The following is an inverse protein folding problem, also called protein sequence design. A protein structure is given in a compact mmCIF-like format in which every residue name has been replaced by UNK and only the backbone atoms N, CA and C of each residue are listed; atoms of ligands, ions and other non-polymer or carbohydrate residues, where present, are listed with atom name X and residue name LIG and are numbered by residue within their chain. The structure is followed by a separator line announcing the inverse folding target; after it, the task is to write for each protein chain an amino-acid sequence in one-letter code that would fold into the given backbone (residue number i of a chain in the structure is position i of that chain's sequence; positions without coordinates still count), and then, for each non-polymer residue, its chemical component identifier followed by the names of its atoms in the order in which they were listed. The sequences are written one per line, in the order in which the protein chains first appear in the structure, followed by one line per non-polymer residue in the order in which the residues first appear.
data_IF_874806112300
#
_entry.id   IF_874806112300
#
_cell.length_a   1.000
_cell.length_b   1.000
_cell.length_c   1.000
_cell.angle_alpha   90.00
_cell.angle_beta   90.00
_cell.angle_gamma   90.00
#
_symmetry.space_group_name_H-M   'P 1'
#
loop_
_entity.id
_entity.type
_entity.pdbx_description
1 polymer ?
#
# COMPACT_ATOMS: atom_id res chain seq x y z
N UNK A 1 -21.63 8.16 28.07
CA UNK A 1 -20.42 8.89 27.93
C UNK A 1 -20.76 10.12 29.56
N UNK A 2 -22.09 10.02 29.82
CA UNK A 2 -21.90 11.39 30.94
C UNK A 2 -21.73 10.17 31.70
N UNK A 3 -22.17 9.27 32.52
CA UNK A 3 -22.02 8.42 33.67
C UNK A 3 -20.61 7.70 33.51
N UNK A 4 -20.02 7.93 33.09
CA UNK A 4 -18.33 7.24 33.05
C UNK A 4 -17.59 8.59 33.27
N UNK A 5 -17.70 9.37 31.89
CA UNK A 5 -17.19 10.89 32.98
C UNK A 5 -17.34 11.32 33.79
N UNK A 6 -18.63 11.67 34.37
CA UNK A 6 -18.94 12.55 35.67
C UNK A 6 -19.21 11.46 36.77
N UNK A 7 -19.53 10.65 36.81
CA UNK A 7 -20.00 9.71 37.85
C UNK A 7 -19.23 8.34 38.06
N UNK A 8 -18.18 8.04 37.09
CA UNK A 8 -17.22 7.44 37.41
C UNK A 8 -17.59 6.27 37.35
N UNK A 9 -18.45 5.72 36.28
CA UNK A 9 -18.81 4.59 35.72
C UNK A 9 -17.68 4.00 34.99
N UNK A 10 -17.60 2.87 34.84
CA UNK A 10 -17.03 1.97 33.90
C UNK A 10 -17.55 1.34 32.45
N UNK A 11 -17.15 1.75 31.17
CA UNK A 11 -18.11 0.72 30.20
C UNK A 11 -17.23 -0.76 30.57
N UNK A 12 -18.47 -1.38 29.72
CA UNK A 12 -18.28 -2.79 29.91
C UNK A 12 -16.70 -3.70 28.82
N UNK A 13 -16.16 -4.47 29.36
CA UNK A 13 -14.68 -4.71 28.64
C UNK A 13 -15.03 -5.04 27.34
N UNK A 14 -14.20 -4.51 26.22
CA UNK A 14 -14.54 -5.56 24.71
C UNK A 14 -15.19 -4.64 24.53
N UNK A 15 -16.05 -3.61 24.52
CA UNK A 15 -17.06 -3.22 23.74
C UNK A 15 -16.89 -1.50 23.40
N UNK A 16 -15.26 -1.03 23.72
CA UNK A 16 -15.25 -0.05 22.83
C UNK A 16 -14.31 -0.36 21.59
N UNK A 17 -13.86 0.50 20.76
CA UNK A 17 -13.53 -0.02 19.41
C UNK A 17 -11.43 -0.03 19.90
N UNK A 18 -11.32 0.92 20.27
CA UNK A 18 -10.17 1.48 20.66
C UNK A 18 -9.30 0.34 21.66
N UNK A 19 -9.50 -0.48 22.42
CA UNK A 19 -8.79 -1.43 23.20
C UNK A 19 -7.08 -2.66 22.28
N UNK A 20 -8.13 -2.86 20.82
CA UNK A 20 -7.26 -3.78 19.88
C UNK A 20 -6.73 -2.62 18.50
N UNK A 21 -7.01 -1.77 18.16
CA UNK A 21 -6.92 -0.68 17.78
C UNK A 21 -5.29 -0.41 17.60
N UNK A 22 -4.44 -0.23 16.38
CA UNK A 22 -2.86 0.05 16.57
C UNK A 22 -2.72 0.58 15.62
N UNK A 23 -3.41 1.82 15.01
CA UNK A 23 -3.36 2.82 14.16
C UNK A 23 -2.57 3.49 15.13
N UNK A 24 -1.90 4.96 14.50
CA UNK A 24 -0.79 5.47 14.86
C UNK A 24 -1.58 6.85 14.80
N UNK A 25 -1.20 8.09 16.35
CA UNK A 25 -2.26 8.83 16.17
C UNK A 25 -2.31 9.20 17.81
N UNK A 26 -3.26 9.80 17.97
CA UNK A 26 -3.24 10.93 19.36
C UNK A 26 -4.79 10.41 19.79
N UNK A 27 -4.58 10.51 21.38
CA UNK A 27 -5.69 10.22 22.44
C UNK A 27 -6.03 11.35 23.01
N UNK A 28 -7.14 12.05 22.91
CA UNK A 28 -7.77 13.30 23.42
C UNK A 28 -8.51 12.75 24.22
N UNK A 29 -8.51 13.78 25.74
CA UNK A 29 -10.49 14.03 26.52
C UNK A 29 -11.32 13.99 26.15
N UNK A 30 -12.46 13.06 25.92
CA UNK A 30 -13.81 13.33 24.93
C UNK A 30 -14.43 14.07 25.36
N UNK A 31 -14.22 14.88 26.52
CA UNK A 31 -15.25 15.69 27.75
C UNK A 31 -14.53 16.66 26.96
N UNK A 32 -12.96 17.17 26.72
CA UNK A 32 -12.41 18.79 27.00
C UNK A 32 -11.30 18.70 26.11
N UNK A 33 -11.45 17.81 24.83
CA UNK A 33 -10.13 18.33 23.84
C UNK A 33 -8.62 18.14 24.45
N UNK A 34 -8.40 17.42 25.79
CA UNK A 34 -6.95 17.67 26.23
C UNK A 34 -5.95 16.33 25.88
N UNK A 35 -4.85 16.48 25.73
CA UNK A 35 -4.14 15.75 24.90
C UNK A 35 -3.69 15.23 26.29
N UNK A 36 -3.53 13.80 25.88
CA UNK A 36 -3.51 12.28 26.52
C UNK A 36 -2.80 11.47 26.64
N UNK A 37 -2.96 10.91 25.32
CA UNK A 37 -1.63 9.65 25.17
C UNK A 37 -1.50 9.54 23.71
N UNK A 38 -0.16 9.35 23.46
CA UNK A 38 -0.20 9.05 21.72
C UNK A 38 0.30 7.21 21.87
N UNK A 39 0.02 7.02 20.51
CA UNK A 39 -0.16 5.29 20.50
C UNK A 39 1.31 4.78 20.49
N UNK A 40 2.47 5.71 20.40
CA UNK A 40 3.74 5.17 20.79
C UNK A 40 3.70 4.68 22.04
N UNK A 41 2.87 4.88 23.08
CA UNK A 41 2.56 4.15 24.49
C UNK A 41 1.70 3.79 24.71
N UNK A 42 0.86 2.99 23.38
CA UNK A 42 -0.05 2.39 23.92
C UNK A 42 0.10 0.80 23.40
N UNK A 43 -0.35 -0.57 24.49
CA UNK A 43 0.36 -1.93 24.09
C UNK A 43 -0.99 -2.05 24.35
N UNK A 44 -0.80 -3.86 23.36
CA UNK A 44 -2.01 -4.65 23.58
C UNK A 44 -2.43 -5.51 25.18
N UNK A 45 -3.35 -5.13 25.82
CA UNK A 45 -3.38 -5.68 27.14
C UNK A 45 -4.74 -6.61 26.60
N UNK A 46 -4.94 -7.57 27.54
CA UNK A 46 -6.18 -8.94 27.55
C UNK A 46 -7.08 -8.51 28.57
N UNK A 47 -7.03 -7.54 29.08
CA UNK A 47 -8.04 -6.24 29.91
C UNK A 47 -9.56 -6.09 29.05
N UNK A 48 -9.36 -5.91 28.22
CA UNK A 48 -10.70 -5.34 27.03
C UNK A 48 -10.91 -4.01 27.03
N UNK A 49 -10.06 -3.06 27.05
CA UNK A 49 -9.91 -1.20 27.74
C UNK A 49 -8.43 -0.75 26.80
N UNK A 50 -8.39 0.32 26.54
CA UNK A 50 -6.91 1.23 25.67
C UNK A 50 -6.10 0.93 27.07
N UNK A 51 -5.32 0.66 26.70
CA UNK A 51 -4.07 0.04 27.76
C UNK A 51 -2.71 1.28 27.17
N UNK A 52 -2.50 2.20 28.16
CA UNK A 52 -0.98 2.94 27.94
C UNK A 52 0.15 2.71 28.78
N UNK A 53 1.50 2.67 28.59
CA UNK A 53 2.52 2.62 29.71
C UNK A 53 2.67 4.14 30.30
N UNK A 54 2.36 4.87 29.55
CA UNK A 54 3.16 6.23 29.90
C UNK A 54 1.74 7.75 29.43
N UNK A 55 1.73 8.91 29.84
CA UNK A 55 0.87 9.94 29.98
C UNK A 55 1.89 10.49 28.70
N UNK A 56 1.04 11.47 28.08
CA UNK A 56 1.41 12.50 26.98
C UNK A 56 2.45 13.64 27.47
N UNK A 57 2.34 14.02 28.84
CA UNK A 57 2.93 14.83 29.43
C UNK A 57 2.85 14.70 31.08
N UNK A 58 3.38 15.15 31.97
CA UNK A 58 2.91 15.05 33.19
C UNK A 58 2.46 16.13 33.71
N UNK A 59 1.35 15.61 34.40
CA UNK A 59 -0.26 16.32 34.82
C UNK A 59 -1.39 16.12 33.40
N UNK A 60 -0.83 15.41 32.44
CA UNK A 60 -1.92 15.26 31.25
C UNK A 60 -3.19 14.46 32.43
N UNK A 61 -2.65 13.66 33.24
CA UNK A 61 -3.14 12.79 33.99
C UNK A 61 -3.18 12.76 35.34
N UNK A 62 -4.20 12.99 36.18
CA UNK A 62 -4.29 13.56 37.91
C UNK A 62 -4.89 11.89 38.12
N UNK A 63 -4.52 11.96 39.74
CA UNK A 63 -4.39 10.35 40.13
C UNK A 63 -5.89 10.92 41.69
N UNK A 64 -6.89 9.93 41.65
CA UNK A 64 -7.25 10.27 42.94
C UNK A 64 -7.50 9.10 43.61
N UNK A 65 -7.79 8.32 45.05
CA UNK A 65 -7.91 7.86 45.54
C UNK A 65 -9.15 6.71 45.56
N UNK A 66 -9.94 5.77 44.85
CA UNK A 66 -11.03 5.37 44.25
C UNK A 66 -10.84 4.00 45.57
N UNK A 67 -12.16 3.95 46.51
CA UNK A 67 -12.36 3.28 47.30
C UNK A 67 -13.60 2.81 47.37
N UNK A 68 -14.25 2.76 46.31
CA UNK A 68 -15.40 2.27 45.56
C UNK A 68 -15.80 0.92 45.36
N UNK A 69 -17.20 -0.19 45.77
CA UNK A 69 -17.23 -1.22 45.81
C UNK A 69 -15.89 -2.62 46.25
N UNK A 70 -16.10 -1.48 47.46
CA UNK A 70 -14.94 -2.35 48.41
C UNK A 70 -13.39 -2.38 48.14
N UNK A 71 -12.99 -1.93 46.59
CA UNK A 71 -11.81 -2.25 45.95
C UNK A 71 -11.06 -0.76 46.54
N UNK A 72 -9.70 -0.66 46.74
CA UNK A 72 -8.94 -0.03 46.91
C UNK A 72 -8.04 0.48 45.46
N UNK A 73 -7.97 1.32 44.39
CA UNK A 73 -7.57 1.67 43.55
C UNK A 73 -7.27 3.24 43.11
N UNK A 74 -6.22 3.42 42.17
CA UNK A 74 -6.19 4.68 42.00
C UNK A 74 -6.83 5.26 40.44
N UNK A 75 -7.73 5.96 40.46
CA UNK A 75 -8.65 5.96 39.74
C UNK A 75 -7.70 7.67 39.13
N UNK A 76 -7.80 7.66 37.52
CA UNK A 76 -7.04 8.34 36.57
C UNK A 76 -8.39 9.24 35.93
N UNK A 77 -7.81 10.73 36.48
CA UNK A 77 -8.70 11.86 35.46
C UNK A 77 -7.83 12.72 35.27
N UNK A 78 -8.60 13.46 33.59
CA UNK A 78 -8.12 14.07 32.86
C UNK A 78 -7.63 15.28 33.90
N UNK A 79 -6.54 15.89 33.58
CA UNK A 79 -5.47 16.91 34.63
C UNK A 79 -6.46 18.33 34.05
N UNK A 80 -7.15 18.31 32.85
CA UNK A 80 -7.56 19.52 32.84
C UNK A 80 -9.08 19.90 33.12
N UNK A 81 -9.92 19.21 32.87
CA UNK A 81 -10.95 18.99 32.85
C UNK A 81 -12.27 18.21 34.38
N UNK A 82 -11.09 16.83 34.75
CA UNK A 82 -11.40 16.07 35.93
C UNK A 82 -12.15 15.17 35.68
N UNK A 83 -12.50 15.22 34.51
CA UNK A 83 -13.36 14.18 33.97
C UNK A 83 -12.10 12.63 33.95
N UNK A 84 -13.70 11.52 34.57
CA UNK A 84 -12.68 10.44 34.93
C UNK A 84 -12.90 9.43 33.36
N UNK A 85 -11.41 8.72 33.14
CA UNK A 85 -10.80 8.40 32.24
C UNK A 85 -10.79 6.85 32.94
N UNK A 86 -10.39 6.28 34.08
CA UNK A 86 -10.10 4.86 34.15
C UNK A 86 -9.59 5.02 35.51
N UNK A 87 -8.74 3.80 35.21
CA UNK A 87 -7.82 3.55 36.41
C UNK A 87 -6.23 2.83 35.80
N UNK A 88 -5.72 3.43 37.26
CA UNK A 88 -3.68 3.01 36.84
C UNK A 88 -3.29 1.81 37.88
N UNK A 89 -3.14 1.04 37.08
CA UNK A 89 -2.41 0.00 37.27
C UNK A 89 -0.91 -0.24 37.82
N UNK A 90 -0.09 -1.48 38.47
CA UNK A 90 1.45 -1.44 38.69
C UNK A 90 1.85 -2.74 38.04
N UNK A 91 0.90 -3.17 36.94
CA UNK A 91 1.64 -4.63 36.15
C UNK A 91 1.34 -3.95 34.10
N UNK A 92 1.99 -2.69 34.18
CA UNK A 92 2.52 -2.49 32.68
C UNK A 92 3.96 -3.08 32.38
N UNK A 93 4.18 -2.45 31.10
CA UNK A 93 5.76 -3.17 30.63
C UNK A 93 6.26 -2.00 31.16
N UNK A 94 7.52 -2.63 30.92
CA UNK A 94 8.81 -1.57 31.06
C UNK A 94 8.93 -0.28 29.50
N UNK A 95 9.12 0.79 30.14
CA UNK A 95 9.67 1.27 31.11
C UNK A 95 9.25 1.89 32.36
N UNK A 96 7.98 1.78 32.22
CA UNK A 96 7.29 2.35 33.62
C UNK A 96 6.60 1.84 34.89
N UNK A 97 6.40 0.42 33.69
CA UNK A 97 5.49 -0.58 34.65
C UNK A 97 4.19 0.00 35.18
N UNK A 98 3.92 0.63 34.34
CA UNK A 98 2.66 1.42 34.90
C UNK A 98 1.50 0.89 34.06
N UNK A 99 0.25 0.55 33.47
CA UNK A 99 -0.95 0.38 32.91
C UNK A 99 -2.06 1.36 32.63
N UNK A 100 -1.96 2.16 32.16
CA UNK A 100 -2.82 3.30 32.46
C UNK A 100 -4.54 2.69 31.49
N UNK A 101 -5.48 2.00 32.45
CA UNK A 101 -6.34 1.41 31.56
C UNK A 101 -7.19 2.21 31.69
N UNK A 102 -7.50 2.67 30.27
CA UNK A 102 -8.82 3.73 30.20
C UNK A 102 -10.15 3.09 29.35
N UNK A 103 -11.38 4.19 29.60
CA UNK A 103 -12.31 3.72 28.77
C UNK A 103 -12.61 4.33 27.59
N UNK A 104 -12.99 3.14 26.73
CA UNK A 104 -12.76 3.97 25.85
C UNK A 104 -13.51 5.27 25.14
N UNK A 105 -14.67 5.21 25.66
CA UNK A 105 -15.69 6.20 25.68
C UNK A 105 -15.63 7.78 25.91
N UNK A 106 -14.08 7.52 27.38
CA UNK A 106 -13.55 8.84 27.42
C UNK A 106 -12.07 9.44 26.76
N UNK A 107 -12.28 8.88 25.56
CA UNK A 107 -11.05 9.13 24.70
C UNK A 107 -11.76 9.57 23.58
N UNK A 108 -11.15 10.78 22.50
CA UNK A 108 -10.83 11.04 21.24
C UNK A 108 -10.09 10.26 20.69
N UNK A 109 -9.64 9.61 19.79
CA UNK A 109 -8.96 9.23 18.80
C UNK A 109 -9.01 10.17 17.48
N UNK A 110 -7.69 11.09 17.44
CA UNK A 110 -7.08 11.66 16.33
C UNK A 110 -5.80 11.13 15.55
N UNK A 111 -6.15 9.93 14.59
CA UNK A 111 -5.14 9.23 13.58
C UNK A 111 -4.21 10.41 13.48
N UNK A 112 -3.33 10.45 13.48
CA UNK A 112 -2.19 10.97 12.78
C UNK A 112 -2.35 11.12 11.65
N UNK A 113 -2.41 12.14 11.30
CA UNK A 113 -2.67 12.56 9.58
C UNK A 113 -1.33 12.05 9.01
N UNK A 114 -1.81 10.54 8.23
CA UNK A 114 -0.86 10.02 7.56
C UNK A 114 -0.43 11.00 6.86
N UNK A 115 1.21 11.39 6.67
CA UNK A 115 1.51 12.63 6.25
C UNK A 115 0.93 12.92 5.16
N UNK A 116 0.13 14.02 4.65
CA UNK A 116 -0.23 14.22 3.42
C UNK A 116 1.12 13.92 3.14
N UNK A 117 2.14 13.41 2.35
CA UNK A 117 3.20 13.59 1.09
C UNK A 117 2.36 14.09 0.53
N UNK A 118 2.95 15.67 0.30
CA UNK A 118 2.96 16.57 -0.43
C UNK A 118 2.83 15.92 -2.15
N UNK A 119 1.20 16.58 -1.98
CA UNK A 119 0.78 16.10 -3.37
C UNK A 119 1.72 15.43 -4.08
N UNK A 120 1.66 14.00 -3.90
CA UNK A 120 2.83 13.10 -4.04
C UNK A 120 3.44 13.03 -5.33
N UNK A 121 4.24 13.75 -5.52
CA UNK A 121 5.41 13.17 -6.55
C UNK A 121 4.96 11.94 -7.38
N UNK A 122 4.64 11.80 -8.71
CA UNK A 122 3.87 10.31 -8.85
C UNK A 122 5.43 9.32 -9.04
N UNK A 123 4.75 8.36 -9.12
CA UNK A 123 5.72 7.34 -8.72
C UNK A 123 6.18 6.47 -10.44
N UNK A 124 7.00 6.12 -10.55
CA UNK A 124 7.08 4.94 -12.15
C UNK A 124 7.91 3.88 -11.80
N UNK A 125 7.30 2.71 -12.27
CA UNK A 125 7.51 1.34 -12.59
C UNK A 125 7.71 1.33 -13.74
N UNK A 126 8.71 0.51 -13.92
CA UNK A 126 9.10 -0.10 -15.47
C UNK A 126 9.01 -1.72 -15.79
N UNK A 127 7.93 -2.37 -16.75
CA UNK A 127 7.72 -3.14 -16.70
C UNK A 127 8.11 -3.97 -18.33
N UNK A 128 8.10 -4.76 -18.56
CA UNK A 128 8.55 -5.85 -19.73
C UNK A 128 7.64 -6.70 -19.65
N UNK A 129 6.37 -7.23 -20.85
CA UNK A 129 5.81 -8.28 -20.47
C UNK A 129 4.95 -8.88 -21.76
N UNK A 130 5.79 -8.61 -23.06
CA UNK A 130 6.04 -9.14 -24.59
C UNK A 130 5.81 -7.65 -24.95
N UNK A 131 4.91 -7.72 -26.34
CA UNK A 131 4.65 -6.58 -27.12
C UNK A 131 4.38 -5.39 -25.99
N UNK A 132 5.37 -4.04 -25.78
CA UNK A 132 5.03 -3.08 -25.29
C UNK A 132 3.21 -2.34 -25.79
N UNK A 133 2.82 -2.83 -27.15
CA UNK A 133 1.61 -1.91 -27.01
C UNK A 133 0.21 -2.56 -26.04
N UNK A 134 0.39 -4.03 -26.08
CA UNK A 134 -0.32 -4.86 -25.27
C UNK A 134 -0.54 -4.34 -24.09
N UNK A 135 0.78 -4.20 -23.26
CA UNK A 135 0.96 -3.76 -21.82
C UNK A 135 0.67 -2.28 -21.62
N UNK A 136 0.71 -1.55 -22.97
CA UNK A 136 0.63 0.28 -22.29
C UNK A 136 -1.33 0.29 -22.66
N UNK A 137 -1.61 -0.37 -23.40
CA UNK A 137 -3.62 -0.30 -24.03
C UNK A 137 -3.77 -0.74 -22.38
N UNK A 138 -3.56 -2.08 -21.68
CA UNK A 138 -4.15 -2.36 -20.31
C UNK A 138 -4.34 -1.14 -19.41
N UNK A 139 -2.58 -0.71 -19.27
CA UNK A 139 -2.15 0.23 -18.04
C UNK A 139 -2.87 1.82 -18.40
N UNK A 140 -2.74 2.58 -19.95
CA UNK A 140 -3.91 3.40 -19.48
C UNK A 140 -5.15 3.56 -19.63
N UNK A 141 -5.82 2.44 -19.23
CA UNK A 141 -7.02 2.14 -18.67
C UNK A 141 -7.11 1.60 -17.25
N UNK A 142 -5.93 2.23 -16.38
CA UNK A 142 -6.15 1.67 -14.89
C UNK A 142 -6.14 3.02 -14.17
N UNK A 143 -7.20 2.87 -13.03
CA UNK A 143 -7.45 4.18 -12.36
C UNK A 143 -6.01 4.86 -11.72
N UNK A 144 -5.57 5.69 -11.80
CA UNK A 144 -4.31 5.97 -10.59
C UNK A 144 -3.54 6.10 -11.66
N UNK A 145 -3.11 5.39 -12.69
CA UNK A 145 -2.18 5.68 -13.34
C UNK A 145 -2.08 6.94 -14.58
N UNK A 146 -0.99 8.05 -14.20
CA UNK A 146 -1.28 8.86 -14.95
C UNK A 146 -0.52 9.39 -16.70
N UNK A 147 -0.12 8.37 -16.84
CA UNK A 147 0.60 8.12 -18.02
C UNK A 147 1.59 6.96 -18.12
N UNK A 148 1.43 6.24 -19.59
CA UNK A 148 2.31 5.03 -19.85
C UNK A 148 3.20 5.49 -21.04
N UNK A 149 4.15 5.15 -21.42
CA UNK A 149 4.70 5.60 -21.89
C UNK A 149 5.65 4.37 -22.32
N UNK A 150 5.19 3.76 -23.80
CA UNK A 150 6.47 2.56 -24.32
C UNK A 150 7.85 2.82 -24.61
N UNK A 151 8.56 2.02 -25.13
CA UNK A 151 10.11 2.28 -24.56
C UNK A 151 10.72 0.94 -25.05
N UNK A 152 12.34 1.35 -24.11
CA UNK A 152 13.88 -0.08 -24.57
C UNK A 152 13.92 0.08 -23.15
N UNK A 153 14.16 -1.03 -22.57
CA UNK A 153 15.59 -1.18 -21.30
C UNK A 153 16.18 -2.16 -21.11
N UNK A 154 17.43 -2.03 -20.09
CA UNK A 154 17.95 -3.32 -19.61
C UNK A 154 19.27 -3.84 -20.91
N UNK A 155 19.14 -3.12 -22.33
CA UNK A 155 19.98 -3.33 -23.15
C UNK A 155 21.59 -3.10 -22.72
N UNK A 156 22.48 -2.88 -24.06
CA UNK A 156 23.63 -2.57 -23.75
C UNK A 156 23.58 -1.66 -25.50
N UNK A 157 23.00 -1.01 -26.19
CA UNK A 157 22.94 -0.38 -26.89
C UNK A 157 22.18 0.89 -26.36
N UNK A 158 22.96 2.30 -26.99
CA UNK A 158 22.48 3.49 -26.64
C UNK A 158 21.79 3.69 -27.33
N UNK A 159 20.29 5.07 -27.39
CA UNK A 159 19.76 5.38 -28.31
C UNK A 159 18.99 4.32 -29.20
N UNK A 160 18.28 3.17 -28.93
CA UNK A 160 18.51 2.07 -30.02
C UNK A 160 17.31 2.53 -30.64
N UNK A 161 17.21 2.08 -31.83
CA UNK A 161 15.95 2.13 -33.01
C UNK A 161 14.97 0.86 -32.75
N UNK A 162 13.96 1.26 -33.05
CA UNK A 162 12.96 -0.49 -33.23
C UNK A 162 13.55 -1.64 -34.01
N UNK A 163 14.06 -1.11 -34.90
CA UNK A 163 14.79 -2.47 -35.85
C UNK A 163 15.76 -3.10 -35.20
N UNK A 164 16.84 -2.30 -34.44
CA UNK A 164 17.77 -2.63 -33.49
C UNK A 164 17.21 -3.42 -33.01
N UNK A 165 16.06 -3.34 -31.93
CA UNK A 165 15.73 -4.00 -30.95
C UNK A 165 14.97 -5.06 -31.49
N UNK A 166 14.57 -5.47 -32.44
CA UNK A 166 13.65 -6.35 -32.90
C UNK A 166 14.15 -7.45 -33.69
N UNK A 167 15.91 -7.16 -34.20
CA UNK A 167 16.99 -7.41 -34.50
C UNK A 167 17.23 -8.96 -33.09
N UNK A 168 16.67 -8.44 -32.38
CA UNK A 168 17.38 -9.06 -30.81
C UNK A 168 18.92 -8.93 -30.39
N UNK A 169 19.57 -8.07 -31.15
CA UNK A 169 21.20 -8.05 -30.72
C UNK A 169 21.27 -6.91 -30.01
N UNK A 170 20.24 -6.02 -29.30
CA UNK A 170 20.40 -4.66 -28.52
C UNK A 170 20.43 -5.35 -27.00
N UNK A 171 19.77 -6.39 -26.72
CA UNK A 171 19.78 -6.44 -25.04
C UNK A 171 18.65 -6.40 -24.71
N UNK A 172 17.82 -5.39 -25.37
CA UNK A 172 16.82 -4.35 -24.57
C UNK A 172 15.26 -5.52 -25.12
N UNK A 173 14.66 -4.89 -23.97
CA UNK A 173 13.44 -5.52 -23.61
C UNK A 173 12.51 -4.19 -24.68
N UNK A 174 11.50 -4.89 -24.88
CA UNK A 174 10.51 -3.34 -24.76
C UNK A 174 9.40 -3.61 -23.74
N UNK A 175 9.44 -2.52 -23.34
CA UNK A 175 9.17 -2.15 -21.75
C UNK A 175 8.00 -1.24 -22.09
N UNK A 176 7.37 -0.91 -21.02
CA UNK A 176 6.00 0.37 -20.70
C UNK A 176 7.01 0.98 -19.11
N UNK A 177 6.89 2.33 -19.32
CA UNK A 177 7.27 3.24 -18.13
C UNK A 177 5.99 3.63 -17.57
N UNK A 178 5.31 3.53 -16.23
CA UNK A 178 4.21 3.65 -15.75
C UNK A 178 4.63 4.33 -14.65
N UNK A 179 3.68 5.91 -14.87
CA UNK A 179 3.64 7.04 -14.41
C UNK A 179 2.35 7.01 -13.55
N UNK A 180 2.02 6.61 -11.93
CA UNK A 180 0.84 6.56 -11.19
C UNK A 180 1.15 7.53 -10.07
N UNK A 181 -0.28 7.52 -9.58
CA UNK A 181 -0.86 8.58 -8.29
C UNK A 181 -0.36 7.33 -7.29
N UNK A 182 -0.13 7.93 -6.19
CA UNK A 182 0.31 6.57 -4.97
C UNK A 182 -0.86 7.37 -3.87
N UNK A 183 -1.96 7.91 -4.22
CA UNK A 183 -2.86 8.04 -3.24
C UNK A 183 -4.22 7.06 -4.01
N UNK A 184 -4.15 6.80 -5.31
CA UNK A 184 -4.96 6.37 -6.15
C UNK A 184 -4.59 4.92 -6.42
N UNK A 185 -3.76 4.67 -6.32
CA UNK A 185 -3.05 2.89 -7.10
C UNK A 185 -1.58 2.86 -6.08
N UNK A 186 -1.15 1.65 -6.32
CA UNK A 186 0.14 1.23 -5.72
C UNK A 186 1.02 0.21 -6.43
N UNK A 187 2.10 -0.12 -6.27
CA UNK A 187 2.75 -0.87 -6.93
C UNK A 187 2.37 -2.39 -6.56
N UNK A 188 1.86 -2.99 -5.72
CA UNK A 188 0.96 -4.27 -5.36
C UNK A 188 0.39 -3.83 -6.35
N UNK A 189 -1.05 -3.06 -6.57
CA UNK A 189 -2.18 -3.47 -7.65
C UNK A 189 -1.06 -3.67 -9.14
N UNK A 190 -0.68 -2.47 -9.34
CA UNK A 190 0.24 -2.98 -10.92
C UNK A 190 0.73 -4.07 -11.15
N UNK A 191 1.59 -4.72 -10.06
CA UNK A 191 2.14 -6.29 -10.45
C UNK A 191 0.94 -7.03 -10.28
N UNK A 192 -0.15 -6.69 -9.35
CA UNK A 192 -1.20 -7.80 -9.76
C UNK A 192 -1.98 -7.89 -11.53
N UNK A 193 -2.14 -6.90 -12.14
CA UNK A 193 -2.40 -6.62 -13.51
C UNK A 193 -1.34 -6.67 -13.99
N UNK A 194 -0.18 -6.54 -14.02
CA UNK A 194 0.78 -6.82 -15.02
C UNK A 194 0.63 -8.85 -14.86
N UNK A 195 0.73 -9.32 -13.75
CA UNK A 195 1.01 -10.87 -13.89
C UNK A 195 -0.44 -11.37 -14.49
N UNK A 196 -1.60 -10.32 -14.22
CA UNK A 196 -2.62 -10.82 -14.81
C UNK A 196 -2.79 -11.07 -16.19
N UNK A 197 -2.24 -10.14 -16.56
CA UNK A 197 -2.50 -9.93 -18.33
C UNK A 197 -1.49 -10.45 -19.57
N UNK A 198 -0.29 -10.73 -18.42
CA UNK A 198 0.47 -11.24 -19.73
C UNK A 198 0.90 -12.85 -19.01
N UNK A 199 1.71 -13.86 -19.93
CA UNK A 199 2.02 -15.39 -19.02
C UNK A 199 3.39 -15.03 -18.71
N UNK A 200 3.85 -15.26 -17.63
CA UNK A 200 5.19 -14.45 -17.14
C UNK A 200 5.62 -16.57 -17.11
N UNK A 201 5.40 -17.21 -17.51
CA UNK A 201 6.10 -18.77 -17.27
C UNK A 201 6.91 -18.98 -18.74
N UNK A 202 6.99 -18.20 -19.55
CA UNK A 202 7.57 -18.57 -21.11
C UNK A 202 8.62 -17.79 -21.03
N UNK A 203 9.69 -18.42 -20.90
CA UNK A 203 11.10 -17.48 -21.37
C UNK A 203 10.99 -16.70 -22.81
N UNK A 204 11.73 -15.40 -22.73
CA UNK A 204 11.60 -14.58 -24.16
C UNK A 204 10.32 -14.95 -25.11
N UNK A 205 9.45 -14.94 -24.51
CA UNK A 205 7.83 -15.34 -25.65
C UNK A 205 7.06 -14.62 -24.68
N UNK A 206 6.00 -14.60 -25.45
CA UNK A 206 4.79 -13.78 -25.24
C UNK A 206 3.39 -14.00 -25.98
N UNK A 207 2.64 -15.33 -26.19
CA UNK A 207 2.51 -16.01 -26.99
C UNK A 207 2.79 -16.32 -28.49
N UNK A 208 2.47 -15.02 -29.63
CA UNK A 208 2.99 -15.52 -30.75
C UNK A 208 4.42 -14.83 -31.03
N UNK A 209 4.52 -13.66 -29.73
CA UNK A 209 5.30 -12.98 -30.33
C UNK A 209 7.33 -13.47 -29.25
N UNK A 210 8.11 -13.78 -30.32
CA UNK A 210 9.50 -14.26 -29.80
C UNK A 210 10.48 -13.64 -30.20
N UNK A 211 11.16 -13.36 -28.56
CA UNK A 211 12.39 -12.76 -28.92
C UNK A 211 12.97 -12.50 -27.07
N UNK A 212 14.40 -11.93 -27.04
CA UNK A 212 14.68 -11.84 -25.74
C UNK A 212 13.94 -10.28 -25.50
N UNK A 213 13.40 -9.17 -26.75
CA UNK A 213 13.22 -8.14 -26.55
C UNK A 213 11.18 -8.44 -25.81
N UNK A 214 10.95 -9.57 -25.42
CA UNK A 214 9.75 -9.76 -25.12
C UNK A 214 9.53 -10.90 -23.66
N UNK A 215 11.00 -10.67 -23.39
CA UNK A 215 11.15 -10.91 -22.01
C UNK A 215 9.91 -10.92 -21.65
N UNK A 216 9.26 -11.51 -19.96
CA UNK A 216 8.91 -10.53 -18.85
C UNK A 216 10.31 -10.17 -17.55
N UNK A 217 10.02 -9.51 -17.55
CA UNK A 217 10.61 -8.04 -16.47
C UNK A 217 9.97 -7.25 -16.04
N UNK A 218 10.68 -6.89 -14.58
CA UNK A 218 10.84 -5.74 -13.58
C UNK A 218 11.62 -5.12 -13.68
N UNK A 219 11.90 -3.87 -14.14
CA UNK A 219 13.00 -2.92 -13.68
C UNK A 219 12.38 -2.42 -12.03
N UNK A 220 13.90 -2.14 -11.43
CA UNK A 220 13.79 -1.54 -10.27
C UNK A 220 14.36 0.03 -10.22
N UNK A 221 14.65 0.40 -9.33
CA UNK A 221 14.95 1.83 -9.37
C UNK A 221 15.50 2.04 -7.72
N UNK A 222 15.25 1.44 -7.17
CA UNK A 222 15.88 1.06 -5.73
C UNK A 222 15.51 -0.40 -4.77
N UNK A 223 16.38 -0.44 -3.87
CA UNK A 223 15.71 -1.92 -3.10
C UNK A 223 14.56 -2.47 -2.73
N UNK A 224 13.54 -1.07 -2.57
CA UNK A 224 12.34 -1.06 -1.59
C UNK A 224 11.57 -1.60 -3.08
N UNK A 225 11.47 -1.48 -3.97
CA UNK A 225 11.21 -1.86 -5.60
C UNK A 225 11.31 -3.27 -5.77
N UNK A 226 12.75 -3.50 -5.58
CA UNK A 226 13.10 -5.02 -5.48
C UNK A 226 12.52 -5.68 -4.79
N UNK A 227 12.04 -5.64 -3.25
CA UNK A 227 11.60 -6.37 -2.81
C UNK A 227 10.39 -6.70 -3.25
N UNK A 228 9.80 -5.53 -3.18
CA UNK A 228 7.99 -5.74 -3.39
C UNK A 228 8.05 -6.72 -4.79
N UNK A 229 8.82 -6.52 -5.94
CA UNK A 229 8.85 -7.13 -7.04
C UNK A 229 9.12 -8.80 -6.56
N UNK A 230 9.97 -9.24 -6.03
CA UNK A 230 10.18 -10.59 -5.32
C UNK A 230 9.12 -10.57 -4.14
N UNK A 231 8.55 -10.02 -3.62
CA UNK A 231 7.58 -10.94 -2.94
C UNK A 231 6.02 -10.96 -3.31
N UNK A 232 5.78 -10.54 -4.83
CA UNK A 232 5.19 -10.55 -5.44
C UNK A 232 5.28 -12.27 -5.86
N UNK A 233 6.24 -11.78 -6.47
CA UNK A 233 6.92 -13.21 -7.01
C UNK A 233 6.47 -14.66 -6.50
N UNK A 234 7.14 -14.35 -5.14
CA UNK A 234 7.35 -15.49 -3.92
C UNK A 234 5.59 -15.81 -3.95
N UNK A 235 4.71 -14.96 -4.08
CA UNK A 235 3.57 -15.22 -3.64
C UNK A 235 3.22 -16.12 -4.34
N UNK A 236 3.16 -15.72 -5.96
CA UNK A 236 2.52 -16.64 -6.90
C UNK A 236 2.95 -17.68 -7.18
N UNK A 237 4.79 -18.05 -6.60
CA UNK A 237 4.96 -19.17 -6.89
C UNK A 237 4.41 -20.13 -5.69
N UNK A 238 4.63 -19.80 -4.38
CA UNK A 238 3.81 -20.45 -2.92
C UNK A 238 2.40 -20.77 -3.36
N UNK A 239 1.29 -20.00 -4.10
CA UNK A 239 0.13 -19.82 -4.63
C UNK A 239 -0.04 -20.83 -5.25
N UNK A 240 1.28 -21.52 -6.19
CA UNK A 240 1.05 -22.45 -7.29
C UNK A 240 -0.19 -21.82 -8.31
N UNK A 241 -0.18 -20.49 -8.82
CA UNK A 241 -1.39 -19.83 -9.56
C UNK A 241 -1.21 -19.97 -11.21
N UNK A 242 0.36 -20.65 -11.23
CA UNK A 242 0.69 -20.74 -13.34
C UNK A 242 1.28 -22.48 -12.79
N UNK A 243 1.01 -23.61 -13.79
CA UNK A 243 1.41 -24.45 -13.83
C UNK A 243 3.02 -24.76 -13.62
N UNK A 244 4.04 -23.77 -14.51
CA UNK A 244 5.33 -23.44 -14.68
C UNK A 244 5.87 -22.30 -14.01
N UNK A 245 7.21 -22.87 -13.19
CA UNK A 245 8.09 -21.32 -13.06
C UNK A 245 7.82 -20.13 -13.35
N UNK A 246 7.73 -19.57 -12.56
CA UNK A 246 7.58 -17.93 -13.25
C UNK A 246 9.19 -17.61 -13.67
N UNK A 247 9.19 -17.03 -14.70
CA UNK A 247 10.67 -16.68 -15.52
C UNK A 247 10.46 -15.22 -15.68
N UNK A 248 9.70 -14.13 -14.81
CA UNK A 248 10.22 -13.06 -14.77
C UNK A 248 11.55 -12.75 -14.35
N UNK A 249 12.51 -11.53 -15.18
CA UNK A 249 13.33 -11.08 -14.10
C UNK A 249 13.06 -9.95 -13.57
N UNK A 250 13.90 -9.54 -12.61
CA UNK A 250 14.09 -8.36 -11.68
C UNK A 250 15.32 -8.05 -12.08
N UNK A 251 15.64 -6.71 -12.69
CA UNK A 251 16.62 -5.97 -13.41
C UNK A 251 16.90 -4.62 -12.59
N UNK A 252 18.18 -4.31 -12.41
CA UNK A 252 18.13 -2.39 -12.11
C UNK A 252 18.08 -1.63 -13.61
N UNK A 253 17.18 -0.94 -13.32
CA UNK A 253 16.91 0.09 -14.31
C UNK A 253 17.89 1.22 -14.48
N UNK A 254 19.23 0.67 -15.50
CA UNK A 254 20.28 1.78 -15.74
C UNK A 254 19.80 2.88 -16.31
N UNK A 255 18.71 2.71 -17.36
CA UNK A 255 18.18 3.71 -18.55
C UNK A 255 16.86 3.51 -19.32
N UNK A 256 16.43 3.86 -19.52
CA UNK A 256 15.03 3.68 -20.10
C UNK A 256 15.11 4.96 -21.62
N UNK A 257 14.82 3.92 -22.48
CA UNK A 257 14.63 5.18 -23.62
C UNK A 257 13.16 5.03 -24.63
N UNK A 258 12.76 5.76 -24.74
CA UNK A 258 11.13 6.37 -25.22
C UNK A 258 11.73 5.51 -26.31
N UNK A 259 10.63 4.74 -26.90
CA UNK A 259 10.45 4.33 -28.41
C UNK A 259 9.54 5.48 -28.95
N UNK A 260 9.70 5.32 -30.62
CA UNK A 260 9.63 6.58 -31.67
C UNK A 260 7.98 6.76 -31.31
N UNK A 261 7.40 7.65 -31.70
CA UNK A 261 6.36 8.97 -31.34
C UNK A 261 4.63 7.80 -31.90
N UNK A 262 5.75 7.32 -33.62
CA UNK A 262 4.13 5.81 -33.76
C UNK A 262 4.12 4.85 -32.86
N UNK A 263 4.56 4.32 -31.73
CA UNK A 263 4.74 3.37 -31.52
C UNK A 263 3.76 4.12 -30.03
N UNK A 264 3.64 5.21 -29.47
CA UNK A 264 2.92 5.90 -28.56
C UNK A 264 1.63 5.33 -28.63
N UNK A 265 0.49 4.96 -27.72
CA UNK A 265 -0.54 5.41 -27.65
C UNK A 265 -1.22 4.25 -28.60
N UNK A 266 -0.03 3.49 -29.36
CA UNK A 266 -0.68 2.81 -30.65
C UNK A 266 -1.95 2.13 -30.82
N UNK A 267 -2.68 1.64 -29.62
CA UNK A 267 -3.85 0.89 -29.30
C UNK A 267 -4.81 1.54 -29.76
N UNK A 268 -4.78 3.25 -29.42
CA UNK A 268 -5.62 3.95 -29.57
C UNK A 268 -6.08 4.52 -30.86
N UNK A 269 -5.16 4.99 -31.62
CA UNK A 269 -4.43 5.26 -32.68
C UNK A 269 -4.66 4.49 -33.82
N UNK A 270 -4.61 2.97 -33.81
CA UNK A 270 -4.72 1.51 -34.35
C UNK A 270 -5.84 0.46 -34.47
N UNK A 271 -6.73 1.03 -33.26
CA UNK A 271 -7.98 -0.13 -33.17
C UNK A 271 -8.22 -1.33 -34.06
N UNK A 272 -8.04 -0.65 -35.34
CA UNK A 272 -8.77 -1.50 -36.23
C UNK A 272 -7.87 -2.24 -37.88
N UNK A 273 -6.52 -2.44 -37.19
CA UNK A 273 -5.30 -3.00 -37.23
C UNK A 273 -5.70 -4.82 -36.85
N UNK A 274 -5.15 -5.51 -37.49
CA UNK A 274 -5.65 -6.84 -37.07
C UNK A 274 -4.78 -7.59 -36.11
N UNK A 275 -3.75 -7.39 -35.43
CA UNK A 275 -3.01 -7.19 -34.37
C UNK A 275 -3.70 -6.54 -32.99
N UNK A 276 -4.07 -5.04 -32.87
CA UNK A 276 -4.85 -4.71 -32.28
C UNK A 276 -6.63 -5.86 -31.58
N UNK A 277 -6.91 -5.86 -32.74
CA UNK A 277 -8.40 -6.75 -32.82
C UNK A 277 -7.87 -8.43 -32.09
N UNK A 278 -6.87 -8.81 -32.57
CA UNK A 278 -6.74 -10.74 -32.15
C UNK A 278 -5.69 -10.22 -31.13
N UNK A 279 -4.80 -9.79 -30.55
CA UNK A 279 -4.09 -9.97 -29.38
C UNK A 279 -4.06 -8.70 -28.24
N UNK A 280 -4.23 -7.87 -28.77
CA UNK A 280 -4.67 -6.61 -27.77
C UNK A 280 -6.06 -6.51 -27.05
N UNK A 281 -6.88 -6.24 -28.06
CA UNK A 281 -8.29 -6.19 -27.51
C UNK A 281 -8.99 -7.51 -25.99
N UNK A 282 -8.33 -8.72 -26.26
CA UNK A 282 -8.77 -9.84 -25.68
C UNK A 282 -8.02 -9.60 -24.35
N UNK A 283 -6.60 -8.79 -24.22
CA UNK A 283 -6.45 -8.68 -22.86
C UNK A 283 -6.91 -7.14 -22.54
N UNK A 284 -7.10 -6.42 -23.16
CA UNK A 284 -7.94 -5.32 -22.49
C UNK A 284 -9.34 -6.26 -21.79
N UNK A 285 -9.75 -6.34 -22.31
CA UNK A 285 -11.38 -7.34 -22.09
C UNK A 285 -11.02 -8.06 -20.98
N UNK A 286 -10.08 -8.49 -20.98
CA UNK A 286 -9.56 -9.71 -19.55
C UNK A 286 -9.56 -8.60 -17.88
N UNK A 287 -8.49 -7.98 -18.75
CA UNK A 287 -8.44 -6.81 -17.46
C UNK A 287 -9.70 -5.88 -17.10
N UNK A 288 -10.46 -5.36 -18.59
CA UNK A 288 -11.57 -5.13 -17.38
C UNK A 288 -12.80 -5.66 -17.03
N UNK A 289 -13.04 -7.05 -17.37
CA UNK A 289 -13.65 -8.30 -16.41
C UNK A 289 -13.03 -8.29 -15.10
N UNK A 290 -12.07 -8.32 -15.12
CA UNK A 290 -11.02 -8.95 -13.36
C UNK A 290 -11.04 -7.48 -12.94
N UNK A 291 -10.60 -6.41 -13.40
CA UNK A 291 -10.62 -5.12 -12.69
C UNK A 291 -11.37 -3.88 -12.65
N UNK A 292 -12.88 -4.45 -12.65
CA UNK A 292 -13.95 -3.15 -13.35
C UNK A 292 -13.72 -2.53 -12.11
N UNK A 293 -14.19 -2.55 -11.19
CA UNK A 293 -13.79 -1.22 -9.65
C UNK A 293 -12.62 -0.37 -9.90
N UNK A 294 -11.58 -0.68 -10.75
CA UNK A 294 -10.10 -0.22 -11.04
C UNK A 294 -9.87 0.42 -12.60
N UNK A 295 -10.75 0.65 -13.36
CA UNK A 295 -11.10 1.05 -14.71
C UNK A 295 -11.11 2.68 -14.57
N UNK A 296 -10.33 3.57 -15.22
CA UNK A 296 -10.61 4.80 -14.95
C UNK A 296 -11.94 5.32 -15.16
N UNK A 297 -12.19 6.14 -15.19
CA UNK A 297 -13.95 6.75 -15.23
C UNK A 297 -13.76 7.15 -16.31
N UNK A 298 -14.62 7.01 -17.81
CA UNK A 298 -14.88 7.92 -18.48
C UNK A 298 -14.95 9.19 -18.20
#
# INVERSE_FOLDING_TARGET
MYAVAREADTERAFTGTMWNDETKGTYYCATCGYKLFQSNQKFTSSCGWPSFFEQENKGSIVFKLDKSFGMIRTEALCGRCDSHLGHLFNDGPEPTGKRYCMNAISLDFVPNAVPIEKKGAFKTITLGGGCYWCVEAVYDNLKGVQSVVSGYAGGRTEDPTYEEVCSGTTGHAEVVQITYDPNQTNSDEIFKVFFTVHDPTTLNRQGADIGTQYRSVIFYTNEKEKQEAQNIINALETSKVYNSPVVTTIEALTKFYKAEDYHQDYYNNNKNQPYCKMVIQPKIEKFEKLFKSRLKKE
#
